data_IF_368626868946
#
_entry.id   IF_368626868946
#
_cell.length_a   1.000
_cell.length_b   1.000
_cell.length_c   1.000
_cell.angle_alpha   90.00
_cell.angle_beta   90.00
_cell.angle_gamma   90.00
#
_symmetry.space_group_name_H-M   'P 1'
#
loop_
_entity.id
_entity.type
_entity.pdbx_description
1 polymer ?
#
# COMPACT_ATOMS: atom_id res chain seq x y z
N UNK A 1 12.07 6.08 4.73
CA UNK A 1 11.89 4.47 4.77
C UNK A 1 13.14 3.68 5.90
N UNK A 2 12.84 3.18 6.54
CA UNK A 2 14.16 2.45 7.13
C UNK A 2 15.03 0.85 6.53
N UNK A 3 15.94 0.51 6.32
CA UNK A 3 16.00 -0.25 5.37
C UNK A 3 15.69 -1.35 5.76
N UNK A 4 15.37 -2.25 7.06
CA UNK A 4 13.88 -2.39 6.55
C UNK A 4 12.85 -3.37 6.62
N UNK A 5 11.67 -1.65 6.46
CA UNK A 5 10.97 -1.38 5.99
C UNK A 5 10.97 -1.86 4.43
N UNK A 6 12.56 -1.34 3.90
CA UNK A 6 12.40 -1.38 2.27
C UNK A 6 12.63 -2.98 2.16
N UNK A 7 13.32 -3.66 2.76
CA UNK A 7 13.55 -5.39 2.35
C UNK A 7 12.08 -5.62 2.45
N UNK A 8 11.54 -4.96 3.64
CA UNK A 8 10.27 -6.24 3.93
C UNK A 8 9.28 -6.20 2.28
N UNK A 9 9.32 -4.79 2.21
CA UNK A 9 8.55 -4.48 0.97
C UNK A 9 9.41 -5.04 -0.58
N UNK A 10 10.45 -4.69 -0.22
CA UNK A 10 11.07 -5.92 -1.73
C UNK A 10 10.87 -7.15 -1.55
N UNK A 11 10.40 -7.92 -0.39
CA UNK A 11 10.27 -9.28 -0.19
C UNK A 11 9.13 -9.55 -0.74
N UNK A 12 8.01 -8.79 -0.33
CA UNK A 12 6.85 -8.70 -0.55
C UNK A 12 6.19 -8.35 -2.28
N UNK A 13 6.99 -7.58 -2.39
CA UNK A 13 7.52 -7.61 -4.47
C UNK A 13 7.58 -8.48 -4.89
N UNK A 14 8.76 -9.46 -4.39
CA UNK A 14 9.37 -10.33 -5.30
C UNK A 14 8.44 -11.62 -4.93
N UNK A 15 7.85 -11.75 -4.00
CA UNK A 15 7.08 -12.77 -3.70
C UNK A 15 5.86 -12.92 -4.31
N UNK A 16 5.03 -11.65 -4.50
CA UNK A 16 3.84 -11.43 -5.77
C UNK A 16 4.25 -11.29 -6.90
N UNK A 17 4.95 -10.77 -7.45
CA UNK A 17 5.39 -10.94 -8.52
C UNK A 17 5.76 -12.69 -9.43
N UNK A 18 6.51 -13.06 -8.41
CA UNK A 18 6.75 -14.90 -8.37
C UNK A 18 5.31 -15.35 -8.87
N UNK A 19 4.15 -15.12 -7.76
CA UNK A 19 2.89 -15.57 -8.36
C UNK A 19 1.76 -15.11 -9.61
N UNK A 20 2.82 -14.11 -10.36
CA UNK A 20 2.22 -13.56 -11.17
C UNK A 20 1.73 -12.31 -11.47
N UNK A 21 1.60 -11.53 -10.01
CA UNK A 21 0.81 -9.99 -10.45
C UNK A 21 1.88 -9.12 -10.57
N UNK A 22 1.48 -7.87 -11.25
CA UNK A 22 1.89 -6.95 -11.28
C UNK A 22 2.51 -5.75 -10.44
N UNK A 23 3.75 -5.36 -10.08
CA UNK A 23 3.48 -4.83 -8.35
C UNK A 23 4.49 -3.24 -8.98
N UNK A 24 3.21 -2.20 -8.32
CA UNK A 24 4.01 -0.79 -8.48
C UNK A 24 4.06 -0.50 -6.92
N UNK A 25 5.13 0.25 -6.84
CA UNK A 25 5.52 0.87 -5.24
C UNK A 25 5.83 2.27 -5.33
N UNK A 26 5.52 2.88 -4.35
CA UNK A 26 5.74 4.07 -4.41
C UNK A 26 6.04 4.38 -2.73
N UNK A 27 7.22 5.38 -2.58
CA UNK A 27 7.61 5.71 -0.90
C UNK A 27 6.62 6.85 -0.96
N UNK A 28 6.43 7.29 0.24
CA UNK A 28 5.60 8.31 0.53
C UNK A 28 6.60 8.92 1.72
N UNK A 29 7.70 8.45 1.94
CA UNK A 29 8.45 9.50 2.61
C UNK A 29 8.77 9.97 3.91
N UNK A 30 7.82 8.91 4.51
CA UNK A 30 7.29 9.17 5.62
C UNK A 30 6.46 10.05 6.10
N UNK A 31 5.22 10.55 4.86
CA UNK A 31 4.32 11.25 5.17
C UNK A 31 3.46 10.41 4.86
N UNK A 32 2.53 10.76 5.64
CA UNK A 32 1.10 10.32 5.57
C UNK A 32 -0.29 11.10 4.56
N UNK A 33 0.13 12.34 4.26
CA UNK A 33 -0.69 12.60 3.33
C UNK A 33 -0.41 12.64 2.17
N UNK A 34 1.11 12.49 1.76
CA UNK A 34 1.51 11.84 0.85
C UNK A 34 1.46 10.36 0.43
N UNK A 35 1.04 9.14 1.21
CA UNK A 35 0.52 8.03 1.09
C UNK A 35 -0.89 8.21 0.75
N UNK A 36 -1.70 9.10 1.70
CA UNK A 36 -3.15 8.98 0.74
C UNK A 36 -3.00 9.40 -0.36
N UNK A 37 -2.53 10.32 -0.74
CA UNK A 37 -2.19 11.07 -2.39
C UNK A 37 -1.76 9.80 -3.02
N UNK A 38 -0.63 8.93 -2.94
CA UNK A 38 -0.39 7.60 -3.71
C UNK A 38 -1.34 6.67 -3.60
N UNK A 39 -2.65 6.34 -2.71
CA UNK A 39 -3.06 5.90 -2.68
C UNK A 39 -4.36 5.89 -3.68
N UNK A 40 -4.67 7.36 -3.28
CA UNK A 40 -5.88 7.87 -4.51
C UNK A 40 -5.28 7.69 -5.82
N UNK A 41 -4.24 7.97 -6.31
CA UNK A 41 -3.38 7.53 -7.66
C UNK A 41 -3.63 6.28 -8.18
N UNK A 42 -3.04 4.83 -7.26
CA UNK A 42 -3.94 3.65 -7.10
C UNK A 42 -5.15 3.47 -7.34
N UNK A 43 -6.26 3.58 -6.36
CA UNK A 43 -7.42 3.58 -6.87
C UNK A 43 -8.03 3.93 -8.09
N UNK A 44 -7.74 5.51 -8.60
CA UNK A 44 -7.70 5.65 -10.13
C UNK A 44 -7.16 5.15 -11.18
N UNK A 45 -6.28 4.07 -10.86
CA UNK A 45 -5.71 3.78 -11.78
C UNK A 45 -6.58 2.29 -11.72
N UNK A 46 -7.35 1.78 -11.16
CA UNK A 46 -7.97 0.71 -10.76
C UNK A 46 -6.98 -0.81 -10.55
N UNK A 47 -6.13 -0.54 -9.55
CA UNK A 47 -5.56 -1.71 -9.12
C UNK A 47 -6.29 -3.05 -8.65
N UNK A 48 -6.10 -4.28 -8.50
CA UNK A 48 -6.91 -5.00 -7.81
C UNK A 48 -6.79 -4.98 -6.65
N UNK A 49 -5.65 -4.47 -6.28
CA UNK A 49 -5.31 -4.93 -4.61
C UNK A 49 -4.45 -3.66 -4.38
N UNK A 50 -4.00 -3.01 -3.02
CA UNK A 50 -3.39 -2.03 -2.06
C UNK A 50 -2.80 -2.80 -0.81
N UNK A 51 -2.33 -2.52 -0.74
CA UNK A 51 -0.84 -3.23 0.20
C UNK A 51 -0.73 -2.14 1.22
N UNK A 52 -0.66 -1.97 2.07
CA UNK A 52 0.42 -0.81 2.77
C UNK A 52 0.98 -1.36 4.21
N UNK A 53 2.40 -0.80 4.34
CA UNK A 53 3.32 -1.89 5.08
C UNK A 53 4.08 -0.46 6.01
N UNK A 54 3.49 0.32 6.27
CA UNK A 54 3.68 1.48 7.11
C UNK A 54 2.92 2.30 8.30
N UNK A 55 1.91 2.87 7.37
CA UNK A 55 1.29 3.67 8.24
C UNK A 55 -0.31 3.16 8.69
N UNK A 56 -0.69 3.33 9.64
CA UNK A 56 -2.05 2.80 10.32
C UNK A 56 -3.49 3.13 9.60
N UNK A 57 -4.59 2.45 9.73
CA UNK A 57 -5.86 2.68 9.16
C UNK A 57 -6.36 3.94 9.67
N UNK A 58 -5.72 4.88 11.04
CA UNK A 58 -6.29 5.82 11.23
C UNK A 58 -5.49 6.74 10.23
N UNK A 59 -3.96 6.75 10.22
CA UNK A 59 -3.73 7.72 9.32
C UNK A 59 -3.80 7.65 8.04
N UNK A 60 -4.74 6.15 7.11
CA UNK A 60 -4.74 5.83 6.04
C UNK A 60 -6.67 6.51 5.79
N UNK A 61 -7.13 7.03 6.84
CA UNK A 61 -8.41 7.20 6.41
C UNK A 61 -8.90 7.02 5.29
N UNK A 62 -8.23 8.19 4.31
CA UNK A 62 -8.80 8.51 2.85
C UNK A 62 -8.84 6.98 1.96
N UNK A 63 -7.35 6.71 1.99
CA UNK A 63 -7.29 5.42 1.31
C UNK A 63 -8.25 4.64 1.61
N UNK A 64 -8.96 4.26 3.24
CA UNK A 64 -9.74 3.00 3.14
C UNK A 64 -11.17 3.41 2.19
N UNK A 65 -11.75 4.70 2.86
CA UNK A 65 -12.80 5.22 2.24
C UNK A 65 -12.85 5.42 0.66
N UNK A 66 -12.24 5.61 -0.13
CA UNK A 66 -11.39 5.76 -1.70
C UNK A 66 -11.80 4.15 -2.27
N UNK A 67 -10.92 3.32 -1.60
CA UNK A 67 -10.68 1.79 -1.70
C UNK A 67 -12.26 1.38 -1.02
N UNK A 68 -12.47 1.38 -0.75
CA UNK A 68 -14.02 0.56 -0.61
C UNK A 68 -15.23 1.46 -1.16
N UNK A 69 -15.25 2.57 -1.40
CA UNK A 69 -15.94 2.95 -2.90
C UNK A 69 -15.37 2.76 -4.21
N UNK A 70 -14.40 2.21 -4.13
CA UNK A 70 -14.00 1.31 -5.44
C UNK A 70 -14.26 -0.12 -5.45
N UNK A 71 -14.64 -0.36 -3.97
CA UNK A 71 -14.67 -2.00 -4.04
C UNK A 71 -13.44 -2.81 -4.26
N UNK A 72 -11.69 -1.86 -3.80
CA UNK A 72 -10.45 -2.32 -3.99
C UNK A 72 -10.05 -3.06 -2.33
N UNK A 73 -9.60 -4.03 -2.37
CA UNK A 73 -9.20 -4.49 -1.16
C UNK A 73 -8.32 -4.32 -0.47
N UNK A 74 -8.18 -3.49 0.44
CA UNK A 74 -6.64 -2.96 1.32
C UNK A 74 -6.21 -4.05 2.24
N UNK A 75 -4.77 -4.41 2.32
CA UNK A 75 -4.14 -5.18 3.00
C UNK A 75 -3.11 -4.42 4.33
N UNK A 76 -2.66 -4.81 5.40
CA UNK A 76 -1.53 -4.73 6.19
C UNK A 76 -0.44 -5.28 6.27
N UNK A 77 0.37 -5.41 5.77
CA UNK A 77 1.54 -6.01 5.84
C UNK A 77 2.42 -5.57 7.46
N UNK A 78 2.33 -4.35 7.81
CA UNK A 78 3.04 -4.05 9.20
C UNK A 78 1.53 -4.31 9.91
N UNK A 79 1.01 -4.58 10.44
CA UNK A 79 0.32 -4.88 11.59
C UNK A 79 0.90 -5.87 12.77
N UNK A 80 1.01 -4.60 13.68
CA UNK A 80 1.62 -5.92 14.85
C UNK A 80 0.42 -6.57 15.27
N UNK A 81 0.55 -7.93 15.67
CA UNK A 81 -0.62 -8.84 16.27
C UNK A 81 -0.74 -8.08 17.44
#
# INVERSE_FOLDING_TARGET
TTLAAKAETDAAKSAMEAEGWEVVTQDPKGDAAQANTICTQFITRQVDVIVISVFDTTQMAQCMTGAASASIPVFYLAGSL
#
